data_IF_389170810537
#
_entry.id   IF_389170810537
#
_cell.length_a   1.000
_cell.length_b   1.000
_cell.length_c   1.000
_cell.angle_alpha   90.00
_cell.angle_beta   90.00
_cell.angle_gamma   90.00
#
_symmetry.space_group_name_H-M   'P 1'
#
loop_
_entity.id
_entity.type
_entity.pdbx_description
1 polymer ?
#
# COMPACT_ATOMS: atom_id res chain seq x y z
N UNK A 1 30.37 16.73 -37.18
CA UNK A 1 29.02 16.60 -36.67
C UNK A 1 28.67 15.27 -36.39
N UNK A 2 29.16 14.48 -36.63
CA UNK A 2 29.19 13.18 -35.77
C UNK A 2 29.58 12.07 -34.80
N UNK A 3 31.23 13.03 -34.79
CA UNK A 3 31.69 13.12 -33.13
C UNK A 3 30.73 13.54 -32.26
N UNK A 4 30.55 14.79 -32.55
CA UNK A 4 30.06 15.45 -30.94
C UNK A 4 28.48 14.56 -30.76
N UNK A 5 28.00 14.07 -31.90
CA UNK A 5 26.71 13.41 -31.27
C UNK A 5 26.94 12.20 -30.19
N UNK A 6 28.04 11.73 -30.85
CA UNK A 6 28.66 10.71 -30.06
C UNK A 6 29.09 10.34 -28.65
N UNK A 7 29.39 11.88 -28.44
CA UNK A 7 29.69 12.50 -27.10
C UNK A 7 28.48 12.95 -26.05
N UNK A 8 28.12 13.98 -27.18
CA UNK A 8 26.54 13.95 -26.23
C UNK A 8 25.56 12.59 -26.29
N UNK A 9 25.56 12.09 -27.11
CA UNK A 9 25.09 10.17 -26.08
C UNK A 9 25.58 9.69 -25.05
N UNK A 10 27.18 9.70 -25.40
CA UNK A 10 27.72 9.04 -24.35
C UNK A 10 27.23 9.28 -22.93
N UNK A 11 27.20 11.32 -22.93
CA UNK A 11 27.43 11.72 -21.77
C UNK A 11 25.63 11.89 -21.35
N UNK A 12 24.54 11.36 -22.37
CA UNK A 12 23.25 11.45 -21.80
C UNK A 12 23.60 9.97 -21.27
N UNK A 13 24.05 8.91 -21.65
CA UNK A 13 24.04 7.46 -21.11
C UNK A 13 24.56 7.29 -19.98
N UNK A 14 25.61 7.85 -19.70
CA UNK A 14 26.71 8.26 -18.41
C UNK A 14 25.08 8.83 -17.08
N UNK A 15 24.82 10.17 -17.57
CA UNK A 15 23.45 10.36 -16.87
C UNK A 15 22.36 9.58 -16.34
N UNK A 16 22.10 8.98 -17.30
CA UNK A 16 20.43 7.88 -17.01
C UNK A 16 21.24 6.47 -15.66
N UNK A 17 22.43 6.32 -15.90
CA UNK A 17 23.08 5.37 -15.32
C UNK A 17 23.21 5.94 -13.98
N UNK A 18 23.87 7.45 -13.53
CA UNK A 18 24.02 7.83 -12.21
C UNK A 18 22.51 8.05 -11.64
N UNK A 19 21.36 8.18 -13.00
CA UNK A 19 19.84 8.41 -11.86
C UNK A 19 19.60 6.79 -11.58
N UNK A 20 19.98 5.82 -12.42
CA UNK A 20 19.53 4.30 -11.77
C UNK A 20 20.17 4.09 -10.69
N UNK A 21 22.02 4.37 -10.42
CA UNK A 21 22.42 4.60 -9.23
C UNK A 21 21.96 5.23 -8.02
N UNK A 22 21.57 6.16 -7.82
CA UNK A 22 20.80 6.96 -7.34
C UNK A 22 19.40 6.52 -6.60
N UNK A 23 18.63 5.79 -7.52
CA UNK A 23 17.38 4.93 -7.12
C UNK A 23 17.48 3.69 -6.64
N UNK A 24 18.57 3.03 -6.93
CA UNK A 24 19.34 1.76 -6.22
C UNK A 24 19.69 2.40 -4.41
N UNK A 25 19.98 3.64 -4.41
CA UNK A 25 20.37 4.21 -3.28
C UNK A 25 19.33 4.36 -2.63
N UNK A 26 18.49 4.98 -3.12
CA UNK A 26 17.02 5.33 -2.18
C UNK A 26 16.19 4.46 -1.93
N UNK A 27 16.53 3.11 -2.81
CA UNK A 27 15.42 1.81 -2.04
C UNK A 27 16.47 0.99 -1.12
N UNK A 28 17.76 1.52 -1.14
CA UNK A 28 18.45 0.50 -0.02
C UNK A 28 18.13 1.75 1.39
N UNK A 29 18.05 2.68 1.30
CA UNK A 29 17.97 3.66 2.20
C UNK A 29 16.48 3.34 3.23
N UNK A 30 15.21 3.03 2.03
CA UNK A 30 14.29 2.90 2.54
C UNK A 30 14.31 1.38 2.93
N UNK A 31 14.88 0.52 2.51
CA UNK A 31 14.92 -1.10 3.12
C UNK A 31 15.88 -0.58 4.57
N UNK A 32 17.04 0.11 5.05
CA UNK A 32 17.18 0.13 5.77
C UNK A 32 16.48 1.13 6.91
N UNK A 33 15.49 1.72 7.01
CA UNK A 33 14.29 2.26 7.40
C UNK A 33 13.32 1.49 7.56
N UNK A 34 12.35 0.56 6.69
CA UNK A 34 12.17 -0.60 7.52
C UNK A 34 12.96 -1.60 8.36
N UNK A 35 13.81 -1.86 7.80
CA UNK A 35 14.76 -2.77 8.86
C UNK A 35 14.69 -2.22 10.46
N UNK A 36 15.17 -0.61 10.38
CA UNK A 36 14.78 0.32 11.89
C UNK A 36 13.64 0.45 12.13
N UNK A 37 12.22 0.59 11.79
CA UNK A 37 10.79 0.22 11.67
C UNK A 37 10.63 -1.25 12.73
N UNK A 38 11.10 -2.46 12.13
CA UNK A 38 10.36 -3.93 11.99
C UNK A 38 11.47 -4.10 13.60
N UNK A 39 13.08 -2.91 13.49
CA UNK A 39 13.91 -3.21 14.74
C UNK A 39 12.91 -2.62 16.11
N UNK A 40 12.35 -1.31 16.05
CA UNK A 40 12.35 -0.50 16.71
C UNK A 40 10.76 -0.78 17.23
N UNK A 41 9.85 -1.48 16.67
CA UNK A 41 8.56 -1.99 16.37
C UNK A 41 8.81 -3.64 17.34
N UNK A 42 9.37 -4.29 16.79
CA UNK A 42 9.76 -5.89 16.77
C UNK A 42 10.34 -6.18 18.70
N UNK A 43 11.22 -4.99 19.09
CA UNK A 43 11.79 -5.30 20.46
C UNK A 43 11.16 -4.10 21.51
N UNK A 44 9.86 -4.63 22.26
CA UNK A 44 10.04 -4.58 23.38
C UNK A 44 11.26 -5.32 24.54
N UNK A 45 12.36 -3.99 24.94
CA UNK A 45 12.88 -4.48 25.59
C UNK A 45 12.65 -6.25 26.92
N UNK A 46 13.64 -7.28 27.36
CA UNK A 46 12.99 -7.94 28.39
C UNK A 46 12.21 -7.08 29.65
N UNK A 47 13.13 -5.78 29.65
CA UNK A 47 12.60 -4.76 31.32
C UNK A 47 11.40 -4.57 30.67
N UNK A 48 10.84 -3.56 29.49
CA UNK A 48 9.61 -3.01 29.03
C UNK A 48 8.36 -4.76 29.14
N UNK A 49 8.84 -5.43 28.68
CA UNK A 49 7.92 -6.80 28.60
C UNK A 49 7.77 -6.98 30.05
N UNK A 50 8.57 -6.99 30.98
CA UNK A 50 8.14 -7.86 32.07
C UNK A 50 7.22 -6.74 33.15
N UNK A 51 7.32 -5.34 32.61
CA UNK A 51 6.79 -4.00 33.55
C UNK A 51 5.26 -4.40 32.83
N UNK A 52 5.05 -4.21 31.56
CA UNK A 52 3.69 -4.84 30.68
C UNK A 52 2.91 -6.11 31.24
N UNK A 53 4.03 -6.80 32.02
CA UNK A 53 3.54 -8.11 32.13
C UNK A 53 2.63 -7.92 33.90
N UNK A 54 3.52 -7.05 34.74
CA UNK A 54 3.28 -6.41 36.34
C UNK A 54 2.08 -5.61 36.09
N UNK A 55 1.29 -5.47 34.91
CA UNK A 55 -0.07 -4.83 34.92
C UNK A 55 -1.36 -5.72 34.49
N UNK A 56 -1.22 -6.99 34.50
CA UNK A 56 -2.17 -7.55 34.55
C UNK A 56 -2.87 -8.23 36.02
N UNK A 57 -4.14 -7.73 35.90
CA UNK A 57 -4.51 -8.38 37.51
C UNK A 57 -4.17 -9.67 37.81
N UNK A 58 -3.82 -10.51 37.60
CA UNK A 58 -3.43 -12.24 37.72
C UNK A 58 -2.38 -12.38 37.79
N UNK A 59 -1.03 -11.60 37.56
CA UNK A 59 0.37 -11.68 37.56
C UNK A 59 0.67 -11.96 38.88
N UNK A 60 0.62 -11.70 40.18
CA UNK A 60 0.81 -12.16 41.42
C UNK A 60 0.44 -13.86 41.67
N UNK A 61 -0.97 -13.86 40.87
CA UNK A 61 -0.82 -15.34 41.20
C UNK A 61 0.13 -16.60 40.39
N UNK A 62 0.67 -16.05 38.94
CA UNK A 62 0.97 -17.35 38.51
C UNK A 62 2.80 -17.38 38.21
N UNK A 63 3.38 -16.35 38.96
CA UNK A 63 5.08 -16.36 39.22
C UNK A 63 5.45 -15.73 40.22
N UNK A 64 6.06 -16.23 41.73
CA UNK A 64 6.79 -15.59 42.42
C UNK A 64 8.42 -15.48 42.10
N UNK A 65 8.80 -15.11 40.71
CA UNK A 65 10.10 -14.89 40.33
C UNK A 65 9.93 -13.37 39.70
N UNK A 66 8.70 -12.88 39.84
CA UNK A 66 8.72 -11.34 38.72
C UNK A 66 8.18 -10.31 40.15
N UNK A 67 8.05 -10.24 41.32
CA UNK A 67 8.40 -9.30 42.52
C UNK A 67 9.32 -9.64 43.52
N UNK A 68 10.33 -9.23 43.42
CA UNK A 68 11.37 -9.78 44.70
C UNK A 68 10.81 -8.39 45.71
N UNK A 69 10.62 -9.99 46.72
CA UNK A 69 9.79 -9.40 47.81
C UNK A 69 11.41 -8.36 48.25
N UNK A 70 10.75 -6.96 48.91
CA UNK A 70 11.20 -6.26 50.13
C UNK A 70 10.82 -6.80 50.82
N UNK A 71 11.65 -7.52 51.75
CA UNK A 71 11.91 -8.01 53.35
C UNK A 71 11.99 -7.12 54.24
N UNK A 72 10.47 -6.59 54.34
CA UNK A 72 10.54 -5.74 55.71
C UNK A 72 10.05 -6.82 56.55
N UNK A 73 11.14 -6.66 57.56
CA UNK A 73 10.96 -7.53 58.89
C UNK A 73 10.15 -7.35 60.02
N UNK A 74 9.24 -8.68 59.84
CA UNK A 74 8.36 -7.78 61.33
C UNK A 74 8.89 -8.61 62.63
N UNK A 75 9.26 -8.04 63.48
CA UNK A 75 9.62 -8.19 64.81
C UNK A 75 7.98 -7.99 65.52
N UNK A 76 7.26 -9.01 65.90
CA UNK A 76 7.06 -9.36 67.12
C UNK A 76 5.84 -10.68 66.86
N UNK A 77 5.54 -11.26 67.72
CA UNK A 77 5.18 -12.36 67.85
C UNK A 77 3.15 -12.61 67.83
N UNK A 78 2.93 -12.52 66.63
CA UNK A 78 1.43 -12.85 66.49
C UNK A 78 1.03 -14.03 66.39
N UNK A 79 0.82 -14.82 67.24
CA UNK A 79 0.05 -15.98 67.15
C UNK A 79 -1.11 -15.77 66.32
N UNK A 80 -0.64 -16.36 64.74
CA UNK A 80 -2.06 -16.83 64.09
C UNK A 80 -2.97 -17.56 64.43
N UNK A 81 -4.08 -16.74 65.51
CA UNK A 81 -5.23 -17.74 66.14
C UNK A 81 -5.82 -18.70 64.85
N UNK A 82 -5.67 -19.80 65.23
CA UNK A 82 -6.30 -20.58 63.97
C UNK A 82 -7.81 -21.31 64.17
N UNK A 83 -8.96 -19.75 65.08
CA UNK A 83 -10.05 -19.94 65.26
C UNK A 83 -10.35 -19.23 64.18
N UNK A 84 -9.94 -18.99 63.10
CA UNK A 84 -10.84 -18.66 61.81
C UNK A 84 -11.32 -19.54 60.39
N UNK A 85 -11.96 -20.24 60.65
CA UNK A 85 -13.19 -21.03 60.43
C UNK A 85 -13.33 -22.85 61.25
N UNK A 86 -13.97 -22.71 61.88
CA UNK A 86 -14.97 -24.03 61.90
C UNK A 86 -15.73 -23.97 61.18
N UNK A 87 -15.58 -24.73 59.92
CA UNK A 87 -16.66 -24.60 58.91
C UNK A 87 -17.20 -25.52 59.41
N UNK A 88 -18.46 -25.38 60.05
CA UNK A 88 -19.65 -26.60 60.84
C UNK A 88 -19.93 -27.05 59.69
N UNK A 89 -20.00 -26.82 58.50
CA UNK A 89 -20.72 -27.64 57.58
C UNK A 89 -19.51 -28.04 56.16
N UNK A 90 -18.81 -27.97 56.25
CA UNK A 90 -17.80 -28.96 55.58
C UNK A 90 -18.30 -30.25 55.02
N UNK A 91 -19.03 -30.51 53.94
CA UNK A 91 -19.18 -31.47 52.97
C UNK A 91 -18.20 -31.83 52.15
N UNK A 92 -17.62 -33.25 52.19
CA UNK A 92 -17.04 -33.41 51.08
C UNK A 92 -17.63 -35.36 50.35
N UNK A 93 -18.10 -34.70 48.92
CA UNK A 93 -18.42 -35.69 48.27
C UNK A 93 -17.33 -36.45 47.28
N UNK A 94 -17.50 -37.93 47.30
CA UNK A 94 -16.38 -38.54 47.01
C UNK A 94 -16.66 -39.04 45.17
N UNK A 95 -16.12 -38.74 44.53
CA UNK A 95 -16.39 -38.45 43.22
C UNK A 95 -15.69 -39.63 42.60
N UNK A 96 -14.84 -39.93 42.42
CA UNK A 96 -13.85 -41.23 41.92
C UNK A 96 -12.79 -41.66 42.66
N UNK A 97 -12.51 -42.96 42.85
CA UNK A 97 -11.32 -44.03 43.32
C UNK A 97 -11.20 -44.55 42.14
N UNK A 98 -9.39 -44.06 41.88
CA UNK A 98 -8.85 -44.81 40.57
C UNK A 98 -7.22 -45.40 41.42
N UNK A 99 -6.35 -46.16 40.73
CA UNK A 99 -5.10 -47.16 41.00
C UNK A 99 -4.01 -45.40 41.19
N UNK A 100 -4.30 -44.58 40.40
CA UNK A 100 -3.59 -43.20 39.94
C UNK A 100 -3.93 -42.30 41.30
N UNK A 101 -4.91 -41.87 42.10
CA UNK A 101 -5.59 -40.96 42.80
C UNK A 101 -6.95 -41.16 43.44
N UNK A 102 -7.34 -40.10 44.30
CA UNK A 102 -8.88 -39.84 44.25
C UNK A 102 -9.48 -38.34 44.29
N UNK A 103 -10.68 -38.90 43.60
CA UNK A 103 -11.39 -37.17 43.84
C UNK A 103 -12.56 -37.27 44.28
N UNK A 104 -12.89 -35.75 44.74
CA UNK A 104 -13.90 -35.14 45.64
C UNK A 104 -14.14 -33.99 45.66
N UNK A 105 -15.20 -33.67 45.29
CA UNK A 105 -16.15 -32.64 45.36
C UNK A 105 -16.31 -31.85 47.15
N UNK A 106 -15.58 -30.74 47.34
CA UNK A 106 -15.56 -30.15 48.56
C UNK A 106 -16.56 -28.93 49.00
N UNK A 107 -17.90 -28.91 49.45
CA UNK A 107 -18.68 -27.69 49.75
C UNK A 107 -18.31 -27.22 50.84
N UNK A 108 -18.13 -26.11 51.15
CA UNK A 108 -17.59 -25.24 52.25
C UNK A 108 -18.99 -24.12 52.70
N UNK A 109 -19.46 -24.06 51.80
CA UNK A 109 -21.14 -23.32 52.08
C UNK A 109 -21.81 -23.19 51.49
N UNK A 110 -23.37 -24.05 51.14
CA UNK A 110 -23.97 -24.63 50.24
C UNK A 110 -24.42 -23.13 49.68
N UNK A 111 -24.63 -23.33 47.82
CA UNK A 111 -25.06 -21.77 47.61
C UNK A 111 -26.22 -21.50 48.12
N UNK A 112 -25.64 -19.92 48.54
CA UNK A 112 -27.14 -19.10 49.23
C UNK A 112 -28.42 -18.77 48.39
N UNK A 113 -28.56 -19.77 46.95
CA UNK A 113 -29.53 -19.46 46.11
C UNK A 113 -29.60 -21.04 45.49
N UNK A 114 -31.10 -21.85 45.96
CA UNK A 114 -31.57 -22.81 45.47
C UNK A 114 -31.68 -23.20 44.25
N UNK A 115 -31.62 -21.82 43.26
CA UNK A 115 -31.53 -21.29 42.04
C UNK A 115 -30.47 -21.96 40.73
N UNK A 116 -30.53 -22.40 40.34
CA UNK A 116 -29.91 -22.60 38.88
C UNK A 116 -28.78 -21.43 38.69
N UNK A 117 -28.13 -21.98 37.28
CA UNK A 117 -26.81 -20.28 36.88
C UNK A 117 -28.47 -19.76 36.39
N UNK A 118 -27.69 -18.07 37.29
CA UNK A 118 -28.72 -16.80 36.76
C UNK A 118 -28.38 -16.71 35.55
N UNK A 119 -29.63 -16.57 34.39
CA UNK A 119 -30.10 -17.15 33.19
C UNK A 119 -29.21 -16.04 32.08
N UNK A 120 -29.52 -14.73 33.13
CA UNK A 120 -28.92 -13.41 32.52
C UNK A 120 -27.69 -12.70 32.35
N UNK A 121 -26.74 -14.02 32.87
CA UNK A 121 -25.15 -13.72 32.43
C UNK A 121 -24.95 -14.92 31.14
N UNK A 122 -25.96 -15.36 30.74
CA UNK A 122 -25.50 -16.63 29.48
C UNK A 122 -25.93 -15.84 28.31
N UNK A 123 -25.20 -14.74 27.46
CA UNK A 123 -25.49 -14.60 25.92
C UNK A 123 -25.81 -15.54 25.49
N UNK A 124 -27.06 -15.67 24.71
CA UNK A 124 -27.48 -16.62 24.11
C UNK A 124 -26.66 -17.55 23.09
N UNK A 125 -26.36 -19.38 23.15
CA UNK A 125 -25.52 -19.83 22.17
C UNK A 125 -25.34 -19.41 20.90
N UNK A 126 -24.28 -18.51 20.51
CA UNK A 126 -24.08 -18.06 18.92
C UNK A 126 -24.08 -19.35 18.47
N UNK A 127 -25.35 -19.49 17.32
CA UNK A 127 -25.10 -20.59 16.16
C UNK A 127 -23.94 -20.62 15.92
N UNK A 128 -23.40 -22.05 15.49
CA UNK A 128 -22.28 -21.70 15.12
C UNK A 128 -22.16 -21.67 13.34
N UNK A 129 -21.76 -20.75 12.57
CA UNK A 129 -21.38 -20.82 11.62
C UNK A 129 -21.53 -21.82 10.49
N UNK A 130 -22.52 -22.13 9.60
CA UNK A 130 -22.33 -22.92 8.32
C UNK A 130 -21.49 -22.79 7.64
N UNK A 131 -20.63 -24.23 7.16
CA UNK A 131 -19.39 -23.90 5.81
C UNK A 131 -19.74 -22.94 4.61
N UNK A 132 -21.48 -22.99 4.40
CA UNK A 132 -21.47 -22.20 3.36
C UNK A 132 -21.05 -20.60 3.65
N UNK A 133 -21.74 -20.10 5.17
CA UNK A 133 -21.40 -18.99 5.20
C UNK A 133 -20.10 -18.69 5.54
N UNK A 134 -19.35 -19.41 5.99
CA UNK A 134 -17.65 -19.50 6.13
C UNK A 134 -17.41 -19.04 4.75
N UNK A 135 -17.43 -20.00 4.15
CA UNK A 135 -17.08 -20.17 2.55
C UNK A 135 -17.17 -18.39 1.67
N UNK A 136 -18.67 -17.87 2.06
CA UNK A 136 -19.07 -16.69 1.48
C UNK A 136 -18.48 -15.67 1.98
N UNK A 137 -17.81 -15.61 3.30
CA UNK A 137 -17.55 -14.55 3.93
C UNK A 137 -15.58 -14.50 2.82
N UNK A 138 -15.18 -15.56 3.17
CA UNK A 138 -13.41 -15.88 2.76
C UNK A 138 -14.09 -15.28 0.97
N UNK A 139 -14.79 -15.69 0.57
CA UNK A 139 -15.25 -15.29 -1.36
C UNK A 139 -15.13 -13.47 -0.99
N UNK A 140 -15.95 -12.90 -0.04
CA UNK A 140 -16.63 -11.71 -0.14
C UNK A 140 -15.31 -11.23 0.10
N UNK A 141 -13.95 -11.66 0.98
CA UNK A 141 -12.86 -10.55 1.04
C UNK A 141 -11.93 -10.79 0.13
N UNK A 142 -11.73 -12.36 -0.76
CA UNK A 142 -11.16 -12.22 -1.55
C UNK A 142 -11.56 -11.57 -3.07
N UNK A 143 -12.77 -11.33 -3.01
CA UNK A 143 -13.40 -10.39 -4.07
C UNK A 143 -13.07 -8.89 -3.72
N UNK A 144 -12.95 -8.73 -2.34
CA UNK A 144 -12.25 -7.38 -2.55
C UNK A 144 -10.94 -6.73 -2.75
N UNK A 145 -10.21 -8.18 -2.30
CA UNK A 145 -9.07 -8.10 -2.37
C UNK A 145 -8.33 -7.51 -3.99
N UNK A 146 -8.99 -8.38 -5.18
CA UNK A 146 -8.82 -8.64 -6.36
C UNK A 146 -10.06 -7.26 -7.11
N UNK A 147 -10.74 -6.77 -6.31
CA UNK A 147 -11.44 -5.40 -6.93
C UNK A 147 -10.28 -4.76 -6.40
N UNK A 148 -9.54 -4.43 -5.51
CA UNK A 148 -8.57 -3.42 -5.14
C UNK A 148 -7.50 -3.64 -6.10
N UNK A 149 -6.99 -4.72 -6.44
CA UNK A 149 -5.98 -5.10 -7.31
C UNK A 149 -6.31 -4.45 -8.94
N UNK A 150 -7.76 -4.74 -9.30
CA UNK A 150 -7.88 -4.64 -10.82
C UNK A 150 -8.26 -2.61 -10.57
N UNK A 151 -8.47 -2.33 -9.63
CA UNK A 151 -8.65 -0.89 -9.84
C UNK A 151 -6.76 -0.07 -9.56
N UNK A 152 -6.06 -0.72 -9.24
CA UNK A 152 -4.44 -0.39 -9.38
C UNK A 152 -4.09 -0.77 -10.79
N UNK A 153 -4.18 -1.92 -10.93
CA UNK A 153 -3.81 -2.05 -12.26
C UNK A 153 -4.87 -1.15 -13.65
N UNK A 154 -5.89 -0.68 -13.36
CA UNK A 154 -6.79 0.15 -14.39
C UNK A 154 -5.96 0.95 -14.35
N UNK A 155 -5.55 1.58 -13.32
CA UNK A 155 -4.55 2.74 -13.20
C UNK A 155 -3.78 3.13 -13.55
N UNK A 156 -2.70 1.52 -13.87
CA UNK A 156 -1.57 1.60 -14.24
C UNK A 156 -1.69 1.50 -15.79
N UNK A 157 -2.88 1.05 -16.18
CA UNK A 157 -3.04 0.56 -17.67
C UNK A 157 -3.45 2.29 -18.19
N UNK A 158 -4.08 3.12 -17.16
CA UNK A 158 -4.69 4.59 -18.25
C UNK A 158 -3.12 4.94 -18.43
N UNK A 159 -2.36 5.14 -16.80
CA UNK A 159 -0.85 5.69 -17.27
C UNK A 159 -0.32 5.23 -18.58
N UNK A 160 0.09 4.09 -18.74
CA UNK A 160 0.76 3.15 -19.80
C UNK A 160 -0.09 3.76 -21.57
N UNK A 161 -1.22 4.06 -21.25
CA UNK A 161 -2.05 4.79 -22.61
C UNK A 161 -1.36 6.08 -22.72
N UNK A 162 -1.79 6.81 -21.52
CA UNK A 162 -1.48 7.93 -21.82
C UNK A 162 0.20 8.24 -22.12
N UNK A 163 1.04 7.43 -21.82
CA UNK A 163 2.75 7.51 -21.98
C UNK A 163 2.47 7.16 -23.69
N UNK A 164 1.42 6.51 -24.46
CA UNK A 164 1.46 6.23 -25.47
C UNK A 164 1.22 7.18 -26.39
N UNK A 165 -0.15 7.92 -26.06
CA UNK A 165 -0.78 8.85 -26.63
C UNK A 165 0.03 10.28 -26.86
N UNK A 166 1.04 10.84 -25.37
CA UNK A 166 1.93 11.44 -25.41
C UNK A 166 2.93 11.12 -27.07
N UNK A 167 3.56 9.83 -26.88
CA UNK A 167 4.67 9.84 -27.92
C UNK A 167 3.91 9.80 -28.77
N UNK A 168 2.74 9.50 -29.24
CA UNK A 168 2.13 9.88 -30.47
C UNK A 168 1.88 10.83 -31.07
N UNK A 169 1.32 11.80 -29.76
CA UNK A 169 1.40 13.08 -30.36
C UNK A 169 2.24 13.80 -30.83
N UNK A 170 3.44 13.97 -30.22
CA UNK A 170 4.73 14.29 -30.47
C UNK A 170 5.16 13.83 -31.62
N UNK A 171 5.02 12.62 -32.33
CA UNK A 171 5.33 12.11 -33.93
C UNK A 171 4.36 13.07 -34.52
N UNK A 172 2.98 13.51 -34.02
CA UNK A 172 1.78 13.93 -35.39
C UNK A 172 1.80 15.13 -35.17
N UNK A 173 2.48 15.81 -34.31
CA UNK A 173 2.71 17.51 -34.33
C UNK A 173 4.14 17.80 -35.25
N UNK A 174 5.10 16.71 -35.25
CA UNK A 174 6.35 17.17 -35.78
C UNK A 174 5.92 16.58 -37.30
N UNK A 175 5.21 15.67 -37.58
CA UNK A 175 5.23 15.05 -38.96
C UNK A 175 4.04 16.36 -39.86
N UNK A 176 2.96 17.04 -38.70
CA UNK A 176 2.20 17.95 -38.93
C UNK A 176 3.09 19.44 -39.41
N UNK A 177 4.42 19.50 -38.90
CA UNK A 177 5.07 20.67 -39.02
C UNK A 177 5.72 20.62 -40.36
N UNK A 178 6.17 18.98 -40.74
CA UNK A 178 7.15 18.91 -41.84
C UNK A 178 5.54 19.16 -42.73
N UNK A 179 4.51 18.63 -43.20
CA UNK A 179 3.47 18.82 -43.82
C UNK A 179 3.07 20.32 -44.11
N UNK A 180 2.92 21.05 -43.26
CA UNK A 180 2.71 22.35 -43.23
C UNK A 180 3.91 23.28 -43.96
N UNK A 181 4.91 22.79 -43.35
CA UNK A 181 6.18 24.04 -44.06
C UNK A 181 6.26 23.31 -45.88
N UNK A 182 6.28 22.00 -45.82
CA UNK A 182 6.27 21.72 -47.38
C UNK A 182 4.73 21.87 -48.19
N UNK A 183 3.93 22.08 -48.14
CA UNK A 183 2.84 22.87 -48.31
C UNK A 183 3.30 24.81 -48.66
N UNK A 184 3.47 25.22 -47.95
CA UNK A 184 3.83 26.72 -47.84
C UNK A 184 4.69 26.85 -48.50
N UNK A 185 5.87 26.58 -48.71
CA UNK A 185 6.83 26.14 -49.72
C UNK A 185 5.97 25.90 -50.85
N UNK A 186 5.35 24.55 -51.34
CA UNK A 186 5.00 24.98 -52.68
C UNK A 186 4.15 26.18 -53.20
N UNK A 187 3.37 26.38 -52.23
CA UNK A 187 2.11 27.35 -52.81
C UNK A 187 3.14 28.38 -53.05
N UNK A 188 4.52 28.78 -52.33
CA UNK A 188 5.29 30.12 -52.57
C UNK A 188 5.61 29.85 -54.31
N UNK A 189 6.10 28.64 -54.34
CA UNK A 189 6.93 28.60 -55.77
C UNK A 189 5.94 28.67 -56.54
N UNK A 190 4.45 28.07 -56.61
CA UNK A 190 3.41 28.12 -57.61
C UNK A 190 3.30 29.35 -57.97
N UNK A 191 2.90 30.29 -56.30
CA UNK A 191 2.63 32.19 -56.63
C UNK A 191 3.58 32.72 -57.24
N UNK A 192 4.53 31.97 -56.90
CA UNK A 192 6.38 32.99 -57.58
C UNK A 192 6.27 32.37 -59.48
N UNK A 193 5.85 31.65 -59.42
CA UNK A 193 5.88 31.14 -61.04
C UNK A 193 4.58 31.94 -61.49
N UNK A 194 3.94 31.63 -61.62
CA UNK A 194 2.80 32.51 -61.59
C UNK A 194 2.71 33.92 -61.97
N UNK A 195 3.50 34.24 -61.18
CA UNK A 195 3.75 35.98 -61.10
C UNK A 195 4.68 35.96 -62.32
N UNK A 196 5.64 35.50 -62.15
CA UNK A 196 6.96 35.50 -63.09
C UNK A 196 5.87 35.06 -65.15
N UNK A 197 5.24 34.33 -65.15
CA UNK A 197 4.39 33.87 -66.18
C UNK A 197 3.48 35.13 -66.50
N UNK A 198 2.91 35.61 -65.55
CA UNK A 198 1.77 36.87 -65.35
C UNK A 198 3.01 37.65 -66.20
N UNK A 199 3.69 38.75 -66.06
CA UNK A 199 5.43 39.34 -66.15
C UNK A 199 5.62 39.06 -67.28
N UNK A 200 5.90 37.95 -67.74
CA UNK A 200 6.76 37.51 -68.97
C UNK A 200 5.19 37.60 -69.74
N UNK A 201 4.09 37.17 -69.90
CA UNK A 201 2.86 37.06 -70.70
C UNK A 201 2.77 38.62 -71.10
N UNK A 202 2.21 39.87 -69.69
CA UNK A 202 1.97 40.83 -70.06
C UNK A 202 3.72 41.79 -70.90
N UNK A 203 4.43 41.56 -70.84
CA UNK A 203 5.95 42.14 -71.78
C UNK A 203 5.19 41.63 -73.32
N UNK A 204 4.94 40.18 -73.73
CA UNK A 204 5.01 39.59 -74.54
C UNK A 204 3.75 40.27 -75.75
N UNK A 205 2.30 40.31 -74.76
CA UNK A 205 1.14 41.39 -75.48
C UNK A 205 1.66 42.98 -75.88
N UNK A 206 2.57 43.36 -74.49
CA UNK A 206 3.10 45.08 -75.48
C UNK A 206 3.65 44.86 -76.39
N UNK A 207 4.31 43.99 -76.61
CA UNK A 207 5.34 43.68 -77.77
C UNK A 207 4.09 43.46 -79.26
N UNK A 208 3.62 42.68 -79.28
CA UNK A 208 2.45 42.05 -79.91
C UNK A 208 1.38 43.24 -80.35
N UNK A 209 1.33 44.00 -79.43
CA UNK A 209 0.88 45.01 -79.83
C UNK A 209 0.90 46.35 -80.50
N UNK A 210 2.11 46.45 -80.50
CA UNK A 210 3.30 47.41 -81.20
C UNK A 210 3.35 46.98 -82.54
N UNK A 211 3.67 45.66 -82.59
CA UNK A 211 4.01 45.13 -83.60
C UNK A 211 2.69 44.80 -84.59
N UNK A 212 1.44 44.61 -84.29
CA UNK A 212 -0.04 45.50 -85.05
C UNK A 212 -0.42 46.83 -84.98
N UNK A 213 0.39 47.49 -84.61
CA UNK A 213 0.17 49.26 -84.67
C UNK A 213 1.26 49.28 -85.94
N UNK A 214 2.50 48.27 -86.07
CA UNK A 214 3.26 48.82 -86.58
C UNK A 214 2.71 48.62 -88.22
N UNK A 215 1.72 47.38 -88.54
CA UNK A 215 1.04 46.63 -89.73
C UNK A 215 -0.12 47.75 -89.83
N UNK A 216 -0.11 48.75 -88.90
CA UNK A 216 -1.59 49.28 -89.28
C UNK A 216 -1.43 50.83 -89.91
N UNK A 217 -0.21 51.13 -89.72
CA UNK A 217 0.44 52.34 -89.85
C UNK A 217 1.38 52.09 -91.08
N UNK A 218 1.53 51.34 -91.37
CA UNK A 218 2.23 50.44 -92.79
C UNK A 218 1.09 50.74 -94.36
#
# INVERSE_FOLDING_TARGET
MYVCLHVCEREREREREREREREREREREREREREREIHANGLLSPAAYRDKIRELPLVSIFCSCILPEAKEKPTKKDVVDLNLCIIRDMEVIELNKRRSGQAFEVILKPPSFDGGPNPLATTPPRREPSLEEIQRKLDAAEERRKCQEAELLKHLAEKREHEREVAQKALEEHNNFIRLAKERMELRMEHNKEKREAHLAAMLERLQEKDKHAVEVS
#
